data_IF_375491996888
#
_entry.id   IF_375491996888
#
_cell.length_a   1.000
_cell.length_b   1.000
_cell.length_c   1.000
_cell.angle_alpha   90.00
_cell.angle_beta   90.00
_cell.angle_gamma   90.00
#
_symmetry.space_group_name_H-M   'P 1'
#
loop_
_entity.id
_entity.type
_entity.pdbx_description
1 polymer ?
#
# COMPACT_ATOMS: atom_id res chain seq x y z
N UNK A 1 -2.06 44.86 -1.37
CA UNK A 1 -0.63 44.08 -1.96
C UNK A 1 0.39 43.20 -1.30
N UNK A 2 1.40 43.57 -0.33
CA UNK A 2 1.96 42.43 0.65
C UNK A 2 1.53 41.05 1.02
N UNK A 3 0.52 41.65 1.71
CA UNK A 3 -0.05 40.58 2.54
C UNK A 3 -1.43 39.34 1.65
N UNK A 4 -1.87 40.15 0.41
CA UNK A 4 -2.49 39.03 -1.00
C UNK A 4 -1.29 38.33 -1.68
N UNK A 5 -0.02 39.16 -1.18
CA UNK A 5 0.98 38.61 -2.34
C UNK A 5 1.59 37.04 -1.37
N UNK A 6 1.57 36.90 0.05
CA UNK A 6 2.54 36.55 0.84
C UNK A 6 1.31 35.21 1.05
N UNK A 7 0.29 35.46 0.94
CA UNK A 7 -1.42 34.47 0.88
C UNK A 7 -1.09 33.88 -0.60
N UNK A 8 -0.51 34.31 -1.45
CA UNK A 8 -0.53 34.39 -3.07
C UNK A 8 0.36 32.44 -2.84
N UNK A 9 2.03 33.08 -2.39
CA UNK A 9 2.63 31.96 -1.79
C UNK A 9 2.90 30.95 -0.70
N UNK A 10 1.38 31.41 0.09
CA UNK A 10 1.39 29.89 1.11
C UNK A 10 0.19 29.29 0.13
N UNK A 11 -0.47 30.03 -0.58
CA UNK A 11 -1.24 29.36 -1.40
C UNK A 11 -0.22 28.09 -2.31
N UNK A 12 0.41 28.53 -3.45
CA UNK A 12 1.25 28.08 -4.12
C UNK A 12 2.00 26.80 -3.21
N UNK A 13 2.69 27.25 -2.47
CA UNK A 13 3.63 25.89 -0.99
C UNK A 13 2.37 25.06 -1.34
N UNK A 14 1.53 25.79 -0.41
CA UNK A 14 0.45 24.27 -0.06
C UNK A 14 -0.19 23.07 -1.47
N UNK A 15 0.36 23.99 -2.28
CA UNK A 15 -0.70 22.98 -3.69
C UNK A 15 0.47 22.19 -4.09
N UNK A 16 1.61 22.77 -3.91
CA UNK A 16 2.63 22.07 -4.88
C UNK A 16 3.21 20.76 -3.91
N UNK A 17 3.25 21.02 -2.61
CA UNK A 17 3.21 19.80 -1.37
C UNK A 17 1.89 19.15 -1.65
N UNK A 18 0.85 19.55 -2.20
CA UNK A 18 -0.37 18.27 -2.14
C UNK A 18 -0.13 17.69 -3.37
N UNK A 19 0.34 17.97 -4.24
CA UNK A 19 0.70 17.51 -5.22
C UNK A 19 1.17 16.16 -5.44
N UNK A 20 2.35 16.70 -4.16
CA UNK A 20 3.26 15.23 -4.34
C UNK A 20 2.66 14.35 -3.73
N UNK A 21 2.08 15.11 -2.17
CA UNK A 21 1.36 13.83 -1.07
C UNK A 21 0.29 12.88 -2.24
N UNK A 22 -0.50 13.66 -3.02
CA UNK A 22 -1.88 13.23 -3.45
C UNK A 22 -1.35 12.17 -4.89
N UNK A 23 0.41 12.20 -5.78
CA UNK A 23 0.68 11.25 -5.74
C UNK A 23 1.05 9.89 -5.07
N UNK A 24 1.91 10.55 -4.01
CA UNK A 24 2.29 9.19 -3.13
C UNK A 24 0.94 8.58 -2.74
N UNK A 25 0.16 8.96 -2.11
CA UNK A 25 -0.81 8.41 -1.76
C UNK A 25 -1.70 7.10 -2.96
N UNK A 26 -1.86 7.97 -4.26
CA UNK A 26 -2.14 7.22 -5.40
C UNK A 26 -1.40 5.90 -5.27
N UNK A 27 0.34 6.28 -5.74
CA UNK A 27 0.83 4.82 -5.48
C UNK A 27 0.23 3.79 -4.42
N UNK A 28 0.50 4.23 -2.95
CA UNK A 28 0.21 3.57 -2.02
C UNK A 28 -1.16 2.72 -2.18
N UNK A 29 -1.84 3.57 -2.44
CA UNK A 29 -3.37 2.65 -3.13
C UNK A 29 -3.26 2.21 -4.36
N UNK A 30 -2.22 2.11 -5.34
CA UNK A 30 -2.44 1.36 -6.62
C UNK A 30 -2.42 0.01 -6.51
N UNK A 31 -2.78 -0.73 -7.26
CA UNK A 31 -3.22 -2.20 -8.06
C UNK A 31 -1.48 -2.34 -8.40
N UNK A 32 -0.70 -1.77 -8.64
CA UNK A 32 0.56 -2.07 -9.43
C UNK A 32 1.13 -2.32 -8.14
N UNK A 33 1.63 -1.39 -6.90
CA UNK A 33 2.06 -1.68 -6.01
C UNK A 33 1.24 -3.05 -4.91
N UNK A 34 0.13 -3.15 -5.21
CA UNK A 34 -0.20 -4.21 -4.40
C UNK A 34 0.00 -5.91 -5.37
N UNK A 35 -0.08 -5.90 -6.36
CA UNK A 35 0.56 -6.62 -7.68
C UNK A 35 1.74 -7.10 -7.12
N UNK A 36 2.92 -6.20 -7.11
CA UNK A 36 4.25 -6.35 -6.94
C UNK A 36 4.50 -6.68 -5.61
N UNK A 37 3.87 -6.35 -4.47
CA UNK A 37 4.08 -6.96 -3.05
C UNK A 37 3.97 -8.87 -3.20
N UNK A 38 2.39 -8.79 -4.02
CA UNK A 38 2.22 -10.24 -3.81
C UNK A 38 2.82 -10.91 -4.45
N UNK A 39 3.01 -11.01 -5.65
CA UNK A 39 4.39 -11.09 -6.82
C UNK A 39 5.67 -11.63 -6.29
N UNK A 40 6.68 -10.77 -4.99
CA UNK A 40 7.94 -10.54 -4.73
C UNK A 40 7.80 -11.17 -3.86
N UNK A 41 6.38 -11.51 -2.94
CA UNK A 41 6.20 -11.95 -1.71
C UNK A 41 6.19 -13.99 -1.98
N UNK A 42 5.15 -14.29 -3.11
CA UNK A 42 5.36 -15.43 -3.35
C UNK A 42 6.57 -16.00 -4.24
N UNK A 43 7.90 -15.13 -4.84
CA UNK A 43 8.42 -15.75 -4.91
C UNK A 43 9.97 -15.83 -4.13
N UNK A 44 10.71 -15.00 -2.96
CA UNK A 44 11.02 -14.89 -1.98
C UNK A 44 10.27 -16.06 -1.29
N UNK A 45 9.48 -16.57 -1.13
CA UNK A 45 8.49 -17.74 0.06
C UNK A 45 9.00 -18.99 -1.16
N UNK A 46 8.87 -18.77 -2.26
CA UNK A 46 9.03 -20.24 -2.86
C UNK A 46 9.92 -20.81 -2.79
N UNK A 47 11.13 -19.21 -3.30
CA UNK A 47 12.72 -19.78 -3.20
C UNK A 47 13.64 -20.44 -2.11
N UNK A 48 12.79 -19.76 -1.04
CA UNK A 48 13.12 -20.00 0.64
C UNK A 48 12.47 -21.51 0.86
N UNK A 49 11.58 -22.01 0.14
CA UNK A 49 10.57 -23.28 0.42
C UNK A 49 11.35 -24.38 -0.49
N UNK A 50 11.86 -23.98 -1.26
CA UNK A 50 12.53 -24.70 -2.78
C UNK A 50 14.06 -24.88 -1.56
N UNK A 51 14.95 -24.08 -0.65
CA UNK A 51 16.10 -24.06 -0.26
C UNK A 51 15.95 -25.32 1.18
N UNK A 52 14.69 -25.16 2.00
CA UNK A 52 14.77 -26.19 2.69
C UNK A 52 14.04 -27.77 2.01
N UNK A 53 14.10 -27.26 1.02
CA UNK A 53 13.71 -29.03 0.92
C UNK A 53 11.96 -29.56 1.07
N UNK A 54 10.79 -28.16 1.37
CA UNK A 54 9.71 -28.27 1.28
C UNK A 54 8.65 -29.37 0.29
N UNK A 55 8.04 -30.58 0.74
CA UNK A 55 7.27 -31.07 0.07
C UNK A 55 6.45 -30.71 -1.44
N UNK A 56 6.04 -29.83 -1.40
CA UNK A 56 5.00 -28.87 -1.87
C UNK A 56 5.54 -27.61 -1.63
N UNK A 57 6.78 -26.58 -2.51
CA UNK A 57 6.69 -25.23 -2.13
C UNK A 57 6.08 -24.33 -3.20
N UNK A 58 5.55 -24.81 -4.06
CA UNK A 58 4.32 -23.65 -4.90
C UNK A 58 3.24 -23.81 -4.37
N UNK A 59 2.70 -25.10 -3.60
CA UNK A 59 1.34 -24.34 -2.71
C UNK A 59 1.46 -23.74 -1.68
N UNK A 60 2.59 -24.58 -0.61
CA UNK A 60 2.78 -23.53 -0.02
C UNK A 60 3.42 -21.78 0.28
N UNK A 61 4.10 -21.56 -1.02
CA UNK A 61 4.67 -20.25 -0.99
C UNK A 61 3.31 -19.44 -1.36
N UNK A 62 1.78 -20.09 -1.91
CA UNK A 62 0.85 -18.85 -1.65
C UNK A 62 0.01 -18.61 -0.51
N UNK A 63 0.20 -19.26 0.42
CA UNK A 63 0.35 -18.21 1.89
C UNK A 63 0.29 -17.06 2.40
N UNK A 64 1.72 -16.96 2.51
CA UNK A 64 1.78 -15.49 2.91
C UNK A 64 1.05 -14.13 1.99
N UNK A 65 1.53 -14.01 0.25
CA UNK A 65 0.55 -13.49 -0.34
C UNK A 65 -1.09 -13.61 0.10
N UNK A 66 -1.81 -14.86 -0.24
CA UNK A 66 -2.89 -14.60 0.09
C UNK A 66 -3.49 -13.92 1.42
N UNK A 67 -2.45 -14.64 2.33
CA UNK A 67 -2.80 -13.67 3.64
C UNK A 67 -2.98 -12.25 3.95
N UNK A 68 -2.08 -11.99 2.82
CA UNK A 68 -1.38 -10.29 2.70
C UNK A 68 -2.59 -9.50 2.21
N UNK A 69 -3.35 -10.34 0.99
CA UNK A 69 -3.94 -9.84 0.11
C UNK A 69 -5.56 -9.60 0.83
N UNK A 70 -5.85 -10.82 1.65
CA UNK A 70 -7.15 -10.93 2.39
C UNK A 70 -6.76 -10.01 3.28
N UNK A 71 -5.53 -9.32 4.10
CA UNK A 71 -5.24 -8.31 4.98
C UNK A 71 -5.79 -6.76 5.03
N UNK A 72 -5.55 -6.79 3.24
CA UNK A 72 -6.00 -5.68 2.72
C UNK A 72 -7.19 -5.25 2.56
N UNK A 73 -8.25 -6.32 2.23
CA UNK A 73 -9.55 -6.04 2.41
C UNK A 73 -9.83 -6.02 3.59
N UNK A 74 -10.02 -6.95 4.65
CA UNK A 74 -10.25 -7.38 5.91
C UNK A 74 -10.31 -5.51 6.75
N UNK A 75 -8.99 -5.12 6.46
CA UNK A 75 -8.81 -4.06 7.20
C UNK A 75 -9.36 -2.79 6.97
N UNK A 76 -9.72 -2.94 5.52
CA UNK A 76 -10.46 -1.68 4.88
C UNK A 76 -11.78 -1.69 5.77
N UNK A 77 -12.63 -2.81 6.04
CA UNK A 77 -13.53 -3.37 6.41
C UNK A 77 -13.70 -2.77 7.63
N UNK A 78 -12.73 -3.50 8.74
CA UNK A 78 -12.32 -2.89 9.93
C UNK A 78 -12.55 -1.27 10.59
N UNK A 79 -11.44 -1.21 9.83
CA UNK A 79 -11.85 0.74 9.82
C UNK A 79 -12.87 1.20 9.30
N UNK A 80 -13.78 0.99 8.59
CA UNK A 80 -14.81 1.49 8.60
C UNK A 80 -15.84 1.46 9.73
N UNK A 81 -16.41 0.43 10.44
CA UNK A 81 -16.71 0.14 11.51
C UNK A 81 -15.94 0.47 12.62
N UNK A 82 -14.90 0.79 12.78
CA UNK A 82 -14.30 1.50 13.76
C UNK A 82 -14.02 2.85 14.23
N UNK A 83 -14.39 3.92 12.41
CA UNK A 83 -14.97 5.15 12.61
C UNK A 83 -16.32 5.65 12.44
N UNK A 84 -17.57 4.18 12.87
CA UNK A 84 -18.88 4.66 12.88
C UNK A 84 -19.24 4.42 14.45
N UNK A 85 -17.80 4.06 15.24
CA UNK A 85 -18.02 4.54 16.86
C UNK A 85 -17.57 5.23 17.38
N UNK A 86 -16.77 6.38 16.75
CA UNK A 86 -16.45 7.85 16.94
C UNK A 86 -17.19 9.24 16.17
#
# INVERSE_FOLDING_TARGET
MAKQDDLLQRIEAIERRNEAVTLDKKWETSWVRRVSIIMFTYIVVLAYLFVIGNENPWINAIVPPVGFFLSTLALGWLRKNWQEQY
#
